data_IF_643258500366
#
_entry.id   IF_643258500366
#
_cell.length_a   1.000
_cell.length_b   1.000
_cell.length_c   1.000
_cell.angle_alpha   90.00
_cell.angle_beta   90.00
_cell.angle_gamma   90.00
#
_symmetry.space_group_name_H-M   'P 1'
#
loop_
_entity.id
_entity.type
_entity.pdbx_description
1 polymer ?
#
# COMPACT_ATOMS: atom_id res chain seq x y z
N UNK A 1 18.48 -1.53 -68.76
CA UNK A 1 17.82 -1.31 -67.92
C UNK A 1 17.31 -2.57 -66.47
N UNK A 2 17.80 -2.27 -65.29
CA UNK A 2 17.82 -2.85 -64.49
C UNK A 2 17.39 -1.95 -63.35
N UNK A 3 15.94 -2.71 -62.71
CA UNK A 3 15.02 -2.60 -61.22
C UNK A 3 15.94 -2.97 -60.45
N UNK A 4 16.29 -1.77 -59.58
CA UNK A 4 16.26 -2.09 -58.60
C UNK A 4 15.18 -2.01 -57.25
N UNK A 5 14.39 -3.20 -57.00
CA UNK A 5 13.22 -2.89 -55.77
C UNK A 5 14.19 -3.32 -54.47
N UNK A 6 14.61 -2.32 -54.14
CA UNK A 6 14.74 -2.23 -52.68
C UNK A 6 13.63 -2.49 -52.07
N UNK A 7 13.49 -3.60 -50.98
CA UNK A 7 12.64 -4.18 -49.81
C UNK A 7 12.97 -3.81 -48.53
N UNK A 8 12.30 -2.87 -48.01
CA UNK A 8 12.04 -1.82 -46.90
C UNK A 8 11.60 -2.87 -46.11
N UNK A 9 12.15 -4.33 -45.27
CA UNK A 9 11.98 -4.83 -44.48
C UNK A 9 11.99 -3.39 -42.91
N UNK A 10 10.72 -2.95 -42.67
CA UNK A 10 10.08 -2.10 -41.25
C UNK A 10 10.01 -3.58 -40.85
N UNK A 11 10.84 -3.84 -39.81
CA UNK A 11 11.10 -4.62 -38.28
C UNK A 11 10.05 -3.76 -37.23
N UNK A 12 9.06 -3.57 -37.49
CA UNK A 12 8.33 -3.25 -36.46
C UNK A 12 8.72 -4.17 -34.73
N UNK A 13 9.52 -3.24 -34.17
CA UNK A 13 9.60 -3.80 -33.00
C UNK A 13 8.41 -3.74 -32.02
N UNK A 14 7.41 -4.45 -31.71
CA UNK A 14 5.98 -4.43 -31.07
C UNK A 14 6.49 -4.40 -29.41
N UNK A 15 6.58 -2.97 -29.36
CA UNK A 15 6.89 -3.08 -27.51
C UNK A 15 5.64 -3.73 -26.80
N UNK A 16 5.53 -3.97 -26.44
CA UNK A 16 4.73 -4.97 -25.30
C UNK A 16 4.34 -3.79 -24.65
N UNK A 17 2.80 -3.08 -24.70
CA UNK A 17 2.57 -1.98 -23.58
C UNK A 17 2.36 -2.65 -22.20
N UNK A 18 2.81 -2.08 -21.56
CA UNK A 18 2.44 -2.73 -19.99
C UNK A 18 0.80 -2.47 -19.43
N UNK A 19 0.38 -3.43 -19.12
CA UNK A 19 -1.01 -3.57 -18.53
C UNK A 19 -0.98 -2.60 -17.26
N UNK A 20 -0.07 -1.74 -17.02
CA UNK A 20 -0.20 -0.18 -15.72
C UNK A 20 -0.22 0.83 -16.54
N UNK A 21 -0.38 1.87 -16.03
CA UNK A 21 -0.47 3.08 -16.65
C UNK A 21 1.21 3.55 -16.65
N UNK A 22 1.64 3.80 -17.55
CA UNK A 22 2.92 4.63 -18.11
C UNK A 22 4.54 4.92 -16.67
N UNK A 23 3.53 5.82 -16.07
CA UNK A 23 4.21 6.04 -14.45
C UNK A 23 4.58 4.90 -13.76
N UNK A 24 4.46 3.56 -14.28
CA UNK A 24 4.81 2.30 -13.53
C UNK A 24 5.54 1.37 -14.13
N UNK A 25 5.88 1.95 -15.38
CA UNK A 25 7.13 1.49 -16.06
C UNK A 25 8.06 1.50 -15.49
N UNK A 26 8.83 0.28 -15.81
CA UNK A 26 10.28 0.16 -15.00
C UNK A 26 9.92 -0.17 -13.16
N UNK A 27 8.97 -0.08 -12.74
CA UNK A 27 8.61 -0.72 -11.55
C UNK A 27 7.60 -1.95 -11.18
N UNK A 28 7.24 -2.53 -12.51
CA UNK A 28 6.74 -3.41 -12.71
C UNK A 28 7.66 -4.62 -14.25
N UNK A 29 7.91 -5.44 -13.42
CA UNK A 29 8.41 -6.52 -14.31
C UNK A 29 7.33 -7.68 -14.98
N UNK A 30 6.84 -7.34 -14.67
CA UNK A 30 5.24 -8.41 -15.57
C UNK A 30 5.01 -8.17 -16.72
N UNK A 31 5.09 -8.94 -17.87
CA UNK A 31 5.27 -8.61 -19.45
C UNK A 31 3.63 -8.20 -19.45
N UNK A 32 3.22 -7.58 -20.33
CA UNK A 32 1.75 -7.85 -20.39
C UNK A 32 1.05 -9.01 -21.21
N UNK A 33 -0.01 -9.71 -20.77
CA UNK A 33 -0.82 -10.60 -21.67
C UNK A 33 -1.35 -10.38 -22.99
N UNK A 34 -2.08 -9.19 -22.78
CA UNK A 34 -2.94 -8.61 -23.91
C UNK A 34 -2.50 -6.75 -23.66
N UNK A 35 -2.34 -6.17 -24.92
CA UNK A 35 -2.43 -4.84 -24.82
C UNK A 35 -3.89 -4.28 -24.05
N UNK A 36 -3.60 -3.33 -23.50
CA UNK A 36 -4.51 -2.73 -23.35
C UNK A 36 -4.88 -2.11 -24.27
N UNK A 37 -6.72 -1.43 -24.51
CA UNK A 37 -7.12 -0.58 -25.53
C UNK A 37 -7.44 0.59 -25.08
N UNK A 38 -6.84 0.86 -23.91
CA UNK A 38 -6.99 2.57 -23.28
C UNK A 38 -6.24 2.19 -21.69
N UNK A 39 -5.39 3.43 -21.56
CA UNK A 39 -5.04 3.30 -20.50
C UNK A 39 -5.56 4.69 -19.49
N UNK A 40 -5.53 4.42 -18.27
CA UNK A 40 -5.26 5.82 -17.31
C UNK A 40 -4.68 6.73 -17.43
N UNK A 41 -5.26 8.02 -17.34
CA UNK A 41 -3.86 8.94 -17.32
C UNK A 41 -3.32 9.31 -15.77
N UNK A 42 -2.14 10.10 -15.90
CA UNK A 42 -1.06 9.44 -14.60
C UNK A 42 -2.14 11.01 -13.68
N UNK A 43 -2.01 10.74 -12.34
CA UNK A 43 -2.91 11.10 -11.10
C UNK A 43 -2.36 12.47 -11.01
N UNK A 44 -0.95 12.75 -11.47
CA UNK A 44 -0.10 13.74 -11.42
C UNK A 44 -1.07 14.77 -12.75
N UNK A 45 -1.25 14.46 -13.52
CA UNK A 45 -1.63 15.66 -14.72
C UNK A 45 -3.32 15.50 -14.61
N UNK A 46 -3.89 14.97 -13.66
CA UNK A 46 -5.73 15.30 -13.36
C UNK A 46 -5.79 16.20 -12.22
N UNK A 47 -6.32 17.07 -12.62
CA UNK A 47 -6.38 18.18 -11.51
C UNK A 47 -8.00 18.69 -11.07
N UNK A 48 -8.31 18.42 -10.08
CA UNK A 48 -10.10 18.63 -9.82
C UNK A 48 -10.04 19.92 -9.79
N UNK A 49 -10.81 20.38 -10.38
CA UNK A 49 -11.53 22.11 -10.87
C UNK A 49 -12.16 22.50 -9.08
N UNK A 50 -12.49 23.65 -8.87
CA UNK A 50 -13.29 23.82 -7.97
C UNK A 50 -15.22 23.23 -8.32
N UNK A 51 -15.09 22.45 -7.02
CA UNK A 51 -16.57 21.49 -7.09
C UNK A 51 -16.47 21.15 -5.84
N UNK A 52 -17.62 20.24 -5.96
CA UNK A 52 -17.66 19.80 -4.50
C UNK A 52 -17.23 18.58 -4.31
N UNK A 53 -16.14 18.04 -5.62
CA UNK A 53 -15.39 16.98 -5.75
C UNK A 53 -14.03 17.22 -5.27
N UNK A 54 -13.63 18.48 -5.47
CA UNK A 54 -12.40 19.29 -4.81
C UNK A 54 -12.44 19.57 -3.29
N UNK A 55 -14.10 19.87 -3.15
CA UNK A 55 -13.76 19.81 -1.40
C UNK A 55 -13.77 18.90 -0.44
N UNK A 56 -14.46 17.94 -1.06
CA UNK A 56 -14.35 16.68 -0.83
C UNK A 56 -13.00 16.09 -0.28
N UNK A 57 -11.91 15.61 -1.59
CA UNK A 57 -10.66 16.19 -1.27
C UNK A 57 -9.75 16.42 -0.50
N UNK A 58 -10.10 17.83 -0.17
CA UNK A 58 -9.76 18.54 0.88
C UNK A 58 -10.16 18.14 2.19
N UNK A 59 -11.21 17.96 2.20
CA UNK A 59 -11.68 17.31 3.69
C UNK A 59 -11.25 16.26 3.96
N UNK A 60 -10.77 15.13 3.35
CA UNK A 60 -10.03 13.98 3.27
C UNK A 60 -8.95 14.01 3.57
N UNK A 61 -8.41 15.22 3.00
CA UNK A 61 -6.83 15.61 3.25
C UNK A 61 -6.40 15.74 4.35
N UNK A 62 -7.27 17.06 4.60
CA UNK A 62 -7.50 17.07 6.63
C UNK A 62 -7.45 15.93 7.34
N UNK A 63 -8.14 15.14 7.13
CA UNK A 63 -8.76 14.21 8.08
C UNK A 63 -7.49 13.39 7.76
N UNK A 64 -6.92 12.89 6.64
CA UNK A 64 -5.52 11.99 6.61
C UNK A 64 -4.67 12.65 7.47
N UNK A 65 -4.23 13.62 7.32
CA UNK A 65 -3.26 14.56 8.01
C UNK A 65 -3.31 14.61 9.54
N UNK A 66 -4.75 14.81 9.95
CA UNK A 66 -4.87 14.74 11.49
C UNK A 66 -4.75 13.70 12.00
N UNK A 67 -4.61 12.01 11.32
CA UNK A 67 -4.19 10.97 12.50
C UNK A 67 -3.15 10.81 12.64
N UNK A 68 -2.89 10.54 13.98
CA UNK A 68 -1.43 10.28 14.20
C UNK A 68 -0.98 8.92 14.06
N UNK A 69 -0.11 8.62 13.63
CA UNK A 69 1.11 7.64 12.50
C UNK A 69 1.07 6.66 14.11
N UNK A 70 0.76 6.73 15.28
CA UNK A 70 0.95 6.10 16.25
C UNK A 70 0.05 5.52 16.42
N UNK A 71 -1.34 6.27 16.66
CA UNK A 71 -2.41 5.89 16.40
C UNK A 71 -2.89 4.65 15.63
N UNK A 72 -2.42 4.43 14.28
CA UNK A 72 -2.69 3.32 13.17
C UNK A 72 -1.37 2.61 13.43
N UNK A 73 -0.07 2.84 13.96
CA UNK A 73 0.89 1.44 14.72
C UNK A 73 0.22 0.68 15.70
N UNK A 74 -0.49 1.34 16.32
CA UNK A 74 -0.66 0.53 17.76
C UNK A 74 -1.17 -0.44 18.22
N UNK A 75 -1.76 -1.04 17.09
CA UNK A 75 -2.20 -2.74 16.95
C UNK A 75 -1.37 -3.63 16.55
N UNK A 76 -0.65 -2.78 15.34
CA UNK A 76 0.62 -3.77 14.92
C UNK A 76 1.82 -3.80 16.39
N UNK A 77 2.22 -2.23 16.92
CA UNK A 77 3.45 -2.77 17.54
C UNK A 77 3.13 -3.55 18.97
N UNK A 78 1.74 -3.68 19.54
CA UNK A 78 1.09 -4.37 20.36
C UNK A 78 0.89 -5.89 20.20
N UNK A 79 0.81 -6.33 19.15
CA UNK A 79 1.30 -7.78 18.54
C UNK A 79 2.46 -8.22 18.33
N UNK A 80 3.52 -6.96 18.27
CA UNK A 80 4.81 -7.61 17.81
C UNK A 80 5.83 -7.42 19.34
N UNK A 81 4.89 -6.96 20.03
CA UNK A 81 5.57 -6.94 21.72
C UNK A 81 6.90 -5.77 21.44
N UNK A 82 6.51 -4.43 20.84
CA UNK A 82 7.10 -3.18 20.65
C UNK A 82 6.38 -2.06 21.18
N UNK A 83 7.30 -1.05 22.05
CA UNK A 83 6.54 -0.06 22.51
C UNK A 83 5.50 0.93 21.78
N UNK A 84 4.19 0.26 22.06
CA UNK A 84 2.89 1.18 21.61
C UNK A 84 2.73 2.22 22.05
N UNK A 85 2.73 2.61 23.24
CA UNK A 85 2.54 4.06 23.36
C UNK A 85 2.14 4.12 25.09
N UNK A 86 1.89 4.85 25.53
CA UNK A 86 1.48 4.73 27.03
C UNK A 86 -0.14 4.70 26.69
N UNK A 87 -0.76 4.27 27.84
CA UNK A 87 -2.09 4.76 28.45
C UNK A 87 -1.50 6.07 29.90
N UNK A 88 -2.00 7.85 28.95
CA UNK A 88 -2.07 8.55 30.04
C UNK A 88 -0.71 8.88 30.26
N UNK A 89 -0.90 10.09 30.38
CA UNK A 89 0.81 10.99 30.32
C UNK A 89 1.15 11.02 29.22
N UNK A 90 2.55 11.80 29.61
CA UNK A 90 3.59 11.62 28.26
C UNK A 90 3.49 10.83 27.80
N UNK A 91 3.58 10.67 26.33
CA UNK A 91 4.15 8.97 25.28
C UNK A 91 2.28 8.91 25.15
N UNK A 92 1.31 9.31 25.61
CA UNK A 92 0.22 8.82 25.59
C UNK A 92 -0.39 8.45 24.12
N UNK A 93 -0.49 7.31 23.41
CA UNK A 93 -1.42 6.97 22.41
C UNK A 93 -2.63 6.75 22.41
N UNK A 94 -3.82 7.56 21.89
CA UNK A 94 -5.21 7.32 21.73
C UNK A 94 -5.48 6.28 20.75
N UNK A 95 -5.34 5.43 21.06
CA UNK A 95 -5.91 3.78 20.29
C UNK A 95 -7.13 4.22 19.50
N UNK A 96 -7.22 3.58 18.20
CA UNK A 96 -8.25 3.49 17.41
C UNK A 96 -9.13 2.32 18.01
N UNK A 97 -10.74 2.68 18.17
CA UNK A 97 -11.59 2.00 18.26
C UNK A 97 -12.29 1.30 16.89
N UNK A 98 -13.56 0.54 17.21
CA UNK A 98 -14.30 -0.39 16.68
C UNK A 98 -13.59 -1.15 16.02
N UNK A 99 -13.78 -1.21 14.28
CA UNK A 99 -13.00 -2.45 13.96
C UNK A 99 -11.51 -2.44 13.31
N UNK A 100 -11.23 -1.34 14.84
CA UNK A 100 -9.59 -1.10 14.82
C UNK A 100 -9.30 -1.26 16.72
N UNK A 101 -10.00 -1.81 17.15
CA UNK A 101 -10.06 -2.29 18.47
C UNK A 101 -9.26 -3.42 18.81
N UNK A 102 -8.22 -3.37 19.81
CA UNK A 102 -7.28 -4.85 19.62
C UNK A 102 -8.28 -5.94 19.63
N UNK A 103 -9.58 -5.97 20.77
CA UNK A 103 -10.40 -6.96 20.24
C UNK A 103 -11.46 -7.58 19.12
N UNK A 104 -10.86 -6.93 17.86
CA UNK A 104 -11.92 -7.02 16.86
C UNK A 104 -10.75 -8.12 15.46
N UNK A 105 -11.15 -8.59 15.16
CA UNK A 105 -10.30 -9.76 14.01
C UNK A 105 -9.60 -8.72 12.87
N UNK A 106 -10.34 -7.76 12.68
CA UNK A 106 -10.52 -6.78 11.26
C UNK A 106 -9.25 -5.91 11.78
N UNK A 107 -8.88 -5.54 13.09
CA UNK A 107 -7.94 -4.25 13.05
C UNK A 107 -6.64 -5.12 12.07
N UNK A 108 -6.27 -3.50 11.68
CA UNK A 108 -5.29 -3.24 10.46
C UNK A 108 -5.52 -3.24 9.71
N UNK A 109 -6.56 -3.15 9.10
CA UNK A 109 -7.27 -2.98 8.20
C UNK A 109 -7.31 -1.41 7.53
N UNK A 110 -7.76 -0.50 8.40
CA UNK A 110 -7.26 0.96 8.36
C UNK A 110 -5.86 1.94 7.51
N UNK A 111 -4.98 1.03 8.49
CA UNK A 111 -3.44 1.34 8.00
C UNK A 111 -3.08 1.01 6.60
N UNK A 112 -3.27 -0.46 6.33
CA UNK A 112 -3.68 -0.25 4.77
C UNK A 112 -4.47 0.63 3.78
N UNK A 113 -5.85 0.60 4.22
CA UNK A 113 -6.00 1.94 3.21
C UNK A 113 -5.58 3.35 3.63
N UNK A 114 -5.14 3.41 4.88
CA UNK A 114 -4.39 4.43 4.89
C UNK A 114 -2.95 5.12 3.62
N UNK A 115 -2.45 3.65 4.11
CA UNK A 115 -1.16 4.11 3.16
C UNK A 115 -1.60 3.94 1.71
N UNK A 116 -2.40 3.52 1.44
CA UNK A 116 -2.74 3.68 -0.25
C UNK A 116 -3.24 4.99 -0.36
N UNK A 117 -3.89 5.49 0.30
CA UNK A 117 -4.43 6.81 0.29
C UNK A 117 -3.55 8.17 0.46
N UNK A 118 -2.27 7.88 1.46
CA UNK A 118 -1.48 8.91 1.32
C UNK A 118 -0.39 8.55 0.05
N UNK A 119 -0.20 7.66 -0.50
CA UNK A 119 0.46 7.62 -1.83
C UNK A 119 -0.69 7.77 -2.96
N UNK A 120 -1.47 7.87 -3.24
CA UNK A 120 -2.52 8.24 -4.14
C UNK A 120 -2.88 9.35 -4.19
N UNK A 121 -2.73 10.23 -2.59
CA UNK A 121 -2.79 11.76 -2.58
C UNK A 121 -1.66 12.40 -2.97
N UNK A 122 -0.37 11.79 -2.24
CA UNK A 122 0.47 12.07 -3.02
C UNK A 122 0.82 12.29 -4.28
N UNK A 123 0.54 11.23 -5.27
CA UNK A 123 0.93 11.49 -6.46
C UNK A 123 -0.18 12.63 -6.91
N UNK A 124 -1.81 12.28 -6.31
CA UNK A 124 -2.92 13.33 -7.06
C UNK A 124 -2.07 15.24 -7.33
N UNK A 125 -1.33 15.19 -6.00
CA UNK A 125 -1.02 16.77 -5.41
C UNK A 125 0.25 17.13 -5.07
N UNK A 126 0.89 15.97 -5.46
CA UNK A 126 2.69 16.59 -5.58
C UNK A 126 2.85 16.75 -4.01
N UNK A 127 2.42 17.32 -2.78
CA UNK A 127 2.12 17.69 -1.51
C UNK A 127 3.48 16.67 -0.54
N UNK A 128 4.63 16.65 -0.53
CA UNK A 128 5.42 16.29 0.58
C UNK A 128 4.80 15.69 1.67
N UNK A 129 3.94 16.15 2.39
CA UNK A 129 3.32 15.75 3.47
C UNK A 129 2.40 14.65 3.73
N UNK A 130 2.17 13.70 2.54
CA UNK A 130 1.91 12.73 2.60
C UNK A 130 2.87 11.63 2.24
N UNK A 131 3.81 12.03 1.46
CA UNK A 131 4.37 11.22 1.11
C UNK A 131 5.09 11.04 2.80
N UNK A 132 5.71 12.19 3.19
CA UNK A 132 6.46 11.79 4.68
C UNK A 132 5.76 11.22 5.58
N UNK A 133 4.61 11.38 5.74
CA UNK A 133 3.31 10.56 6.68
C UNK A 133 3.48 8.96 6.25
N UNK A 134 3.61 9.03 5.30
CA UNK A 134 3.14 7.18 4.17
C UNK A 134 4.38 7.10 4.99
N UNK A 135 6.23 7.33 4.62
CA UNK A 135 7.38 7.25 5.14
C UNK A 135 7.37 6.99 6.37
N UNK A 136 7.11 7.50 7.31
CA UNK A 136 7.12 7.19 8.68
C UNK A 136 5.92 5.78 9.08
N UNK A 137 4.53 5.91 8.64
CA UNK A 137 3.69 4.82 8.74
C UNK A 137 4.67 3.84 8.01
N UNK A 138 5.18 3.40 7.02
CA UNK A 138 6.22 2.37 6.66
C UNK A 138 7.36 2.23 7.14
N UNK A 139 8.29 2.73 7.85
CA UNK A 139 9.02 2.84 9.08
C UNK A 139 8.39 2.12 10.21
N UNK A 140 7.32 2.54 10.44
CA UNK A 140 6.97 1.87 12.21
C UNK A 140 6.08 0.40 11.52
N UNK A 141 5.74 -0.19 10.39
CA UNK A 141 5.37 -1.13 10.31
C UNK A 141 6.70 -2.06 9.74
N UNK A 142 7.82 -1.61 9.23
CA UNK A 142 9.67 -2.46 9.35
C UNK A 142 9.93 -2.60 10.10
N UNK A 143 9.47 -1.74 11.27
CA UNK A 143 10.45 -1.95 12.71
C UNK A 143 8.95 -3.28 13.76
N UNK A 144 7.94 -3.20 13.23
CA UNK A 144 7.10 -4.56 13.33
C UNK A 144 7.63 -5.67 13.02
N UNK A 145 7.85 -5.79 11.61
CA UNK A 145 7.66 -7.25 10.58
C UNK A 145 9.11 -7.27 11.34
N UNK A 146 10.22 -6.38 11.48
CA UNK A 146 11.50 -7.26 11.91
C UNK A 146 11.47 -7.53 13.65
N UNK A 147 10.88 -7.41 14.35
CA UNK A 147 10.24 -7.73 16.06
C UNK A 147 9.81 -8.89 15.51
N UNK A 148 9.02 -9.59 14.64
CA UNK A 148 8.19 -10.45 14.72
C UNK A 148 9.34 -11.39 13.66
N UNK A 149 10.41 -11.09 13.05
CA UNK A 149 11.47 -12.03 12.43
C UNK A 149 11.27 -12.85 11.35
N UNK A 150 10.23 -13.04 10.99
CA UNK A 150 9.79 -14.41 10.34
C UNK A 150 9.20 -14.03 9.21
N UNK A 151 9.06 -12.79 8.90
CA UNK A 151 8.64 -12.13 7.40
C UNK A 151 6.70 -11.77 7.40
N UNK A 152 5.95 -12.05 8.30
CA UNK A 152 4.71 -11.82 8.89
C UNK A 152 4.77 -10.38 9.25
N UNK A 153 3.25 -9.68 8.81
CA UNK A 153 2.66 -8.29 9.43
C UNK A 153 1.52 -8.55 8.97
N UNK A 154 1.24 -7.99 10.66
CA UNK A 154 -0.27 -7.76 10.82
C UNK A 154 -0.75 -7.13 12.26
N UNK A 155 -1.61 -6.52 12.68
CA UNK A 155 -1.93 -5.93 13.66
C UNK A 155 -2.36 -6.80 14.70
N UNK A 156 -2.74 -8.40 14.23
CA UNK A 156 -3.17 -9.67 15.13
C UNK A 156 -1.92 -10.84 15.31
N UNK A 157 -2.55 -11.59 15.82
CA UNK A 157 -0.88 -12.81 15.48
C UNK A 157 -1.26 -13.47 14.49
N UNK A 158 -0.28 -14.42 13.88
CA UNK A 158 -0.04 -14.93 13.12
C UNK A 158 -0.95 -16.25 13.01
N UNK A 159 -1.48 -16.75 14.35
CA UNK A 159 -2.35 -17.41 14.75
C UNK A 159 -3.73 -18.01 14.42
N UNK A 160 -4.40 -16.25 14.18
CA UNK A 160 -5.61 -15.90 13.29
C UNK A 160 -5.35 -16.95 11.61
N UNK A 161 -4.39 -16.75 11.31
CA UNK A 161 -4.62 -17.72 9.74
C UNK A 161 -4.43 -18.99 9.81
N UNK A 162 -3.72 -19.58 10.82
CA UNK A 162 -3.55 -20.72 11.07
C UNK A 162 -5.19 -21.34 11.39
N UNK A 163 -5.67 -20.55 12.62
CA UNK A 163 -7.02 -21.00 12.56
C UNK A 163 -8.00 -21.37 11.75
N UNK A 164 -7.71 -20.45 11.23
CA UNK A 164 -8.59 -19.71 9.62
C UNK A 164 -8.07 -21.07 8.19
N UNK A 165 -7.20 -21.54 7.99
CA UNK A 165 -6.79 -22.36 7.32
C UNK A 165 -7.22 -23.89 7.94
N UNK A 166 -7.44 -24.03 9.16
CA UNK A 166 -8.37 -25.32 9.69
C UNK A 166 -9.63 -25.10 9.83
N UNK A 167 -10.27 -24.37 9.57
CA UNK A 167 -11.74 -24.38 8.81
C UNK A 167 -12.40 -24.00 10.27
N UNK A 168 -11.73 -23.16 11.35
CA UNK A 168 -11.66 -22.58 12.61
C UNK A 168 -12.61 -20.80 12.21
N UNK A 169 -13.77 -20.89 12.15
CA UNK A 169 -14.14 -19.40 11.89
C UNK A 169 -13.25 -17.85 13.03
N UNK A 170 -12.79 -17.17 11.80
CA UNK A 170 -11.77 -15.88 12.15
C UNK A 170 -12.32 -15.33 11.32
N UNK A 171 -12.85 -13.59 11.62
CA UNK A 171 -13.41 -12.89 10.79
C UNK A 171 -12.36 -11.87 10.31
N UNK A 172 -12.66 -12.45 8.78
CA UNK A 172 -11.72 -11.46 7.83
C UNK A 172 -10.24 -11.12 7.52
N UNK A 173 -9.52 -12.14 8.22
CA UNK A 173 -8.20 -12.00 8.00
C UNK A 173 -7.33 -11.72 6.82
N UNK A 174 -8.02 -12.41 5.38
CA UNK A 174 -7.26 -12.07 4.26
C UNK A 174 -7.62 -10.93 3.87
N UNK A 175 -8.95 -10.21 4.15
CA UNK A 175 -8.79 -8.82 3.98
C UNK A 175 -7.87 -7.64 4.43
N UNK A 176 -7.96 -8.48 5.60
CA UNK A 176 -6.66 -7.33 6.48
C UNK A 176 -5.28 -7.64 5.63
N UNK A 177 -4.79 -8.45 5.59
CA UNK A 177 -3.55 -8.59 5.06
C UNK A 177 -3.94 -8.11 3.43
N UNK A 178 -4.91 -8.37 2.73
CA UNK A 178 -4.81 -7.82 1.20
C UNK A 178 -4.74 -6.25 1.75
N UNK A 179 -5.67 -5.62 2.40
CA UNK A 179 -5.09 -3.88 2.66
C UNK A 179 -3.94 -4.05 2.65
N UNK A 180 -2.82 -4.37 3.48
CA UNK A 180 -1.70 -4.27 3.77
C UNK A 180 -0.76 -4.32 2.66
N UNK A 181 -1.08 -5.66 1.79
CA UNK A 181 -0.19 -5.70 0.82
C UNK A 181 -0.88 -4.47 -0.49
N UNK A 182 -1.76 -4.12 -0.65
CA UNK A 182 -2.15 -3.45 -1.46
C UNK A 182 -1.33 -1.52 -1.01
N UNK A 183 -1.73 -1.45 0.59
CA UNK A 183 -1.37 -0.43 0.61
C UNK A 183 0.15 -0.32 0.58
N UNK A 184 0.70 -0.90 0.61
CA UNK A 184 2.61 -0.90 0.54
C UNK A 184 3.16 -1.06 -0.94
N UNK A 185 2.18 -1.40 -1.58
CA UNK A 185 2.53 -2.22 -2.99
C UNK A 185 2.35 -0.28 -3.65
N UNK A 186 1.18 0.37 -3.18
CA UNK A 186 0.67 1.95 -3.38
C UNK A 186 2.23 2.91 -2.54
N UNK A 187 2.18 2.47 -1.54
CA UNK A 187 3.18 3.39 -1.30
C UNK A 187 4.61 2.90 -2.27
N UNK A 188 5.22 1.79 -2.43
CA UNK A 188 6.22 1.53 -3.43
C UNK A 188 5.91 2.29 -5.30
N UNK A 189 4.52 2.42 -5.81
CA UNK A 189 3.96 2.76 -6.69
C UNK A 189 3.97 4.30 -6.95
N UNK A 190 3.45 4.92 -6.56
CA UNK A 190 2.66 6.14 -6.17
C UNK A 190 4.00 7.29 -5.78
N UNK A 191 5.04 6.63 -4.14
CA UNK A 191 5.29 7.66 -3.29
C UNK A 191 6.79 6.84 -3.28
N UNK A 192 7.10 6.27 -4.27
CA UNK A 192 8.83 5.74 -4.65
C UNK A 192 9.39 5.55 -3.25
N UNK A 193 8.64 4.84 -2.46
CA UNK A 193 9.18 3.96 -0.96
C UNK A 193 9.78 2.56 -1.51
N UNK A 194 10.69 2.12 -1.71
CA UNK A 194 11.40 1.03 -1.87
C UNK A 194 11.61 0.20 -0.77
N UNK A 195 11.52 0.81 0.70
CA UNK A 195 11.24 -0.28 1.64
C UNK A 195 9.91 -0.52 2.10
N UNK A 196 8.93 0.12 1.95
CA UNK A 196 7.58 -0.80 1.21
C UNK A 196 7.44 -1.69 0.69
N UNK A 197 7.97 -1.87 -0.59
CA UNK A 197 8.66 -2.95 -1.21
C UNK A 197 9.47 -4.04 -0.93
N UNK A 198 10.35 -3.69 -0.12
CA UNK A 198 11.14 -5.27 0.72
C UNK A 198 10.25 -5.51 1.82
N UNK A 199 9.06 -4.68 2.36
CA UNK A 199 8.62 -5.22 3.52
C UNK A 199 7.29 -6.18 2.76
N UNK A 200 6.75 -5.93 1.77
CA UNK A 200 5.67 -6.61 1.31
C UNK A 200 6.09 -7.71 0.13
N UNK A 201 6.94 -7.75 0.33
CA UNK A 201 7.93 -9.09 -0.33
C UNK A 201 7.90 -10.00 0.66
N UNK A 202 9.01 -9.58 1.64
CA UNK A 202 8.94 -10.40 2.71
C UNK A 202 7.23 -11.24 3.49
N UNK A 203 6.35 -10.26 3.16
CA UNK A 203 5.37 -10.91 3.36
C UNK A 203 4.66 -11.90 2.63
N UNK A 204 5.21 -11.64 1.34
CA UNK A 204 4.78 -12.88 0.43
C UNK A 204 5.34 -13.84 0.54
N UNK A 205 6.69 -13.64 0.37
CA UNK A 205 7.47 -15.39 0.87
C UNK A 205 7.11 -15.86 2.55
N UNK A 206 6.64 -15.14 3.16
CA UNK A 206 5.98 -15.70 4.38
C UNK A 206 4.28 -16.28 3.76
N UNK A 207 3.84 -15.77 3.25
CA UNK A 207 2.33 -16.45 2.51
C UNK A 207 2.52 -17.50 1.69
N UNK A 208 3.45 -17.78 1.14
CA UNK A 208 4.26 -18.78 0.54
C UNK A 208 4.37 -20.35 0.95
N UNK A 209 4.88 -20.21 2.80
CA UNK A 209 4.96 -21.14 3.50
C UNK A 209 3.60 -21.93 4.28
N UNK A 210 2.50 -21.22 3.66
CA UNK A 210 1.40 -22.22 4.51
C UNK A 210 0.59 -22.40 3.18
#
# INVERSE_FOLDING_TARGET
SSDLFGSLTVSGIMSAQSVYPGQHQGKLKKETVAPLQAESFDLKDVRLLPSRFRDNMLRDSAWMTSIDVNRLLHSFRTNAGVFAGREGGYMTVKKLGGWESLDCELRGHTTGHMLSALGLMYAATGSEIFKLKGDSLVNGLEEVQNALKNGYLSAWPEELINRNIQGKGVWAPWYTLHKLFSGLIDQYLYADNKKALTIVTRMGDRSEEH
#
